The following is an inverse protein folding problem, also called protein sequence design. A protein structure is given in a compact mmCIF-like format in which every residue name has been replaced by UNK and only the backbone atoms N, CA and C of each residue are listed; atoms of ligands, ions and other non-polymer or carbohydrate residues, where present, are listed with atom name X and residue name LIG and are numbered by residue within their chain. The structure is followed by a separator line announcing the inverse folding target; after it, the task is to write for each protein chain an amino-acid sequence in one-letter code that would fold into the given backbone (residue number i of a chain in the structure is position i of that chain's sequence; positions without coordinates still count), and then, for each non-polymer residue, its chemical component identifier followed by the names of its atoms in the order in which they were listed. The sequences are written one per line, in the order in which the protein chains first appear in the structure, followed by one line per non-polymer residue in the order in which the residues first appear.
data_IF_363147249515
#
_entry.id   IF_363147249515
#
_cell.length_a   1.000
_cell.length_b   1.000
_cell.length_c   1.000
_cell.angle_alpha   90.00
_cell.angle_beta   90.00
_cell.angle_gamma   90.00
#
_symmetry.space_group_name_H-M   'P 1'
#
loop_
_entity.id
_entity.type
_entity.pdbx_description
1 polymer ?
#
# COMPACT_ATOMS: atom_id res chain seq x y z
N UNK A 1 -5.98 0.47 -7.39
CA UNK A 1 -5.73 0.85 -5.98
C UNK A 1 -4.72 -0.14 -5.38
N UNK A 2 -3.57 0.40 -4.96
CA UNK A 2 -2.47 -0.37 -4.39
C UNK A 2 -1.99 0.37 -3.16
N UNK A 3 -1.96 -0.30 -2.02
CA UNK A 3 -1.40 0.25 -0.79
C UNK A 3 -0.26 -0.64 -0.35
N UNK A 4 0.92 -0.06 -0.16
CA UNK A 4 2.06 -0.74 0.46
C UNK A 4 2.39 0.05 1.73
N UNK A 5 2.22 -0.59 2.89
CA UNK A 5 2.29 0.09 4.17
C UNK A 5 3.35 -0.55 5.06
N UNK A 6 4.25 0.29 5.55
CA UNK A 6 5.26 -0.08 6.52
C UNK A 6 5.19 0.87 7.72
#
# INVERSE_FOLDING_TARGET
LYIQNY
#
